data_IF_997629215195
#
_entry.id   IF_997629215195
#
_cell.length_a   1.000
_cell.length_b   1.000
_cell.length_c   1.000
_cell.angle_alpha   90.00
_cell.angle_beta   90.00
_cell.angle_gamma   90.00
#
_symmetry.space_group_name_H-M   'P 1'
#
loop_
_entity.id
_entity.type
_entity.pdbx_description
1 polymer ?
#
# COMPACT_ATOMS: atom_id res chain seq x y z
N UNK A 1 2.84 -20.83 -13.50
CA UNK A 1 2.35 -20.10 -14.06
C UNK A 1 2.07 -20.05 -15.68
N UNK A 2 1.51 -19.39 -15.89
CA UNK A 2 1.34 -19.42 -17.72
C UNK A 2 2.26 -18.37 -17.66
N UNK A 3 3.22 -18.43 -18.75
CA UNK A 3 3.97 -17.14 -19.37
C UNK A 3 5.40 -16.83 -18.76
N UNK A 4 6.11 -16.23 -19.29
CA UNK A 4 7.45 -14.83 -18.80
C UNK A 4 6.95 -14.57 -17.30
N UNK A 5 7.80 -14.21 -16.39
CA UNK A 5 7.42 -13.29 -15.65
C UNK A 5 7.61 -12.08 -16.10
N UNK A 6 6.63 -11.18 -15.14
CA UNK A 6 6.29 -9.89 -16.06
C UNK A 6 5.82 -8.59 -14.90
N UNK A 7 6.22 -7.67 -15.33
CA UNK A 7 5.91 -6.51 -14.28
C UNK A 7 4.35 -6.11 -14.42
N UNK A 8 3.57 -6.64 -15.67
CA UNK A 8 1.72 -6.38 -15.86
C UNK A 8 1.20 -7.28 -14.78
N UNK A 9 1.88 -8.31 -14.14
CA UNK A 9 1.23 -9.23 -12.99
C UNK A 9 1.22 -8.58 -12.18
N UNK A 10 2.01 -8.27 -11.52
CA UNK A 10 2.34 -7.49 -10.45
C UNK A 10 1.58 -6.18 -10.25
N UNK A 11 2.14 -5.35 -11.52
CA UNK A 11 0.61 -3.98 -11.57
C UNK A 11 -0.63 -4.19 -11.91
N UNK A 12 -1.05 -5.81 -12.05
CA UNK A 12 -2.61 -6.28 -12.06
C UNK A 12 -3.22 -6.91 -10.95
N UNK A 13 -1.79 -6.96 -9.90
CA UNK A 13 -2.28 -7.48 -8.53
C UNK A 13 -2.34 -6.64 -7.70
N UNK A 14 -1.69 -5.64 -7.70
CA UNK A 14 -1.57 -4.03 -6.59
C UNK A 14 -2.61 -3.62 -7.27
N UNK A 15 -3.00 -3.37 -8.53
CA UNK A 15 -4.60 -2.50 -8.69
C UNK A 15 -5.46 -3.28 -8.02
N UNK A 16 -6.26 -4.88 -8.17
CA UNK A 16 -7.07 -5.57 -7.89
C UNK A 16 -7.24 -5.90 -6.00
N UNK A 17 -5.74 -5.73 -5.33
CA UNK A 17 -5.70 -5.87 -4.09
C UNK A 17 -5.88 -4.29 -3.03
N UNK A 18 -5.70 -3.31 -3.99
CA UNK A 18 -5.71 -1.75 -3.13
C UNK A 18 -7.55 -1.52 -3.84
N UNK A 19 -7.62 -1.90 -4.96
CA UNK A 19 -9.27 -1.78 -5.76
C UNK A 19 -10.34 -2.43 -4.77
N UNK A 20 -10.01 -3.24 -4.33
CA UNK A 20 -10.85 -4.20 -3.47
C UNK A 20 -11.04 -3.37 -2.19
N UNK A 21 -10.05 -2.99 -1.40
CA UNK A 21 -9.30 -2.30 -0.24
C UNK A 21 -10.21 -0.78 0.00
N UNK A 22 -10.21 -0.40 -1.20
CA UNK A 22 -10.40 0.89 -1.28
C UNK A 22 -11.67 1.22 -2.06
N UNK A 23 -12.76 0.12 -1.90
CA UNK A 23 -13.84 -0.12 -2.27
C UNK A 23 -14.88 -0.34 -0.91
N UNK A 24 -14.09 -0.67 0.12
CA UNK A 24 -14.88 -0.97 1.74
C UNK A 24 -14.21 0.10 2.37
N UNK A 25 -13.83 1.25 1.78
CA UNK A 25 -13.84 2.47 2.45
C UNK A 25 -14.85 3.15 3.32
N UNK A 26 -15.87 2.89 2.49
CA UNK A 26 -17.23 3.40 2.95
C UNK A 26 -18.14 2.56 4.24
N UNK A 27 -18.46 1.19 3.35
CA UNK A 27 -18.65 0.43 4.28
C UNK A 27 -17.98 0.17 5.80
N UNK A 28 -16.59 0.31 5.92
CA UNK A 28 -16.04 0.07 6.91
C UNK A 28 -16.24 1.37 7.72
N UNK A 29 -16.03 2.60 7.56
CA UNK A 29 -16.83 3.42 8.15
C UNK A 29 -18.26 3.50 8.80
N UNK A 30 -19.01 2.85 8.15
CA UNK A 30 -20.60 2.63 8.63
C UNK A 30 -20.16 1.75 9.75
N UNK A 31 -19.71 0.42 9.58
CA UNK A 31 -19.55 -1.06 10.80
C UNK A 31 -18.53 -0.07 11.90
N UNK A 32 -17.48 1.14 11.99
CA UNK A 32 -16.78 1.68 12.80
C UNK A 32 -17.34 2.15 13.63
N UNK A 33 -18.50 3.47 12.81
CA UNK A 33 -18.98 4.15 13.68
C UNK A 33 -20.61 3.32 14.53
N UNK A 34 -21.01 2.49 13.54
CA UNK A 34 -22.14 1.57 14.14
C UNK A 34 -21.46 0.94 15.41
N UNK A 35 -19.88 0.45 15.40
CA UNK A 35 -19.79 -0.52 16.55
C UNK A 35 -19.19 0.44 17.62
N UNK A 36 -18.49 1.26 17.58
CA UNK A 36 -17.70 2.30 18.11
C UNK A 36 -18.17 4.01 18.32
N UNK A 37 -19.41 4.22 18.45
CA UNK A 37 -20.17 5.33 18.09
C UNK A 37 -19.95 6.72 18.97
N UNK A 38 -19.17 6.28 20.28
CA UNK A 38 -18.36 7.34 21.24
C UNK A 38 -17.33 7.82 20.98
N UNK A 39 -16.12 6.58 20.16
CA UNK A 39 -14.71 6.57 20.04
C UNK A 39 -14.24 6.23 18.32
N UNK A 40 -15.45 6.34 17.32
CA UNK A 40 -14.69 5.51 16.25
C UNK A 40 -14.01 6.30 15.52
N UNK A 41 -13.56 7.36 15.60
CA UNK A 41 -11.78 8.03 14.94
C UNK A 41 -10.60 7.52 16.17
N UNK A 42 -10.65 7.28 17.16
CA UNK A 42 -9.63 6.59 18.16
C UNK A 42 -9.23 5.01 18.12
N UNK A 43 -10.67 4.47 17.87
CA UNK A 43 -10.60 3.17 17.34
C UNK A 43 -10.33 2.85 16.16
N UNK A 44 -10.24 3.75 15.05
CA UNK A 44 -9.54 3.40 14.10
C UNK A 44 -8.10 4.01 13.62
N UNK A 45 -7.55 4.88 14.62
CA UNK A 45 -6.61 5.46 14.52
C UNK A 45 -5.62 4.20 15.28
N UNK A 46 -6.43 3.40 16.42
CA UNK A 46 -5.58 2.10 17.17
C UNK A 46 -5.44 1.25 16.12
N UNK A 47 -6.41 0.85 15.48
CA UNK A 47 -6.22 -0.46 14.72
C UNK A 47 -5.08 -0.23 13.82
N UNK A 48 -5.31 0.64 13.43
CA UNK A 48 -3.72 1.25 11.72
C UNK A 48 -3.18 1.16 12.51
N UNK A 49 -2.94 1.70 13.97
CA UNK A 49 -1.48 2.15 14.26
C UNK A 49 -1.13 0.66 14.79
N UNK A 50 -1.75 -0.28 15.27
CA UNK A 50 -1.43 -1.89 15.77
C UNK A 50 -1.15 -2.51 14.57
N UNK A 51 -2.21 -2.44 13.43
CA UNK A 51 -1.44 -2.83 11.66
C UNK A 51 -0.45 -2.47 11.63
N UNK A 52 -0.21 -1.13 11.34
CA UNK A 52 1.26 -0.59 10.94
C UNK A 52 2.31 -0.78 11.88
N UNK A 53 2.26 -0.91 13.05
CA UNK A 53 3.39 -1.64 14.33
C UNK A 53 3.62 -3.11 13.83
N UNK A 54 2.37 -3.52 13.70
CA UNK A 54 2.64 -5.81 13.30
C UNK A 54 3.52 -5.41 11.60
N UNK A 55 2.97 -4.52 10.94
CA UNK A 55 3.40 -4.44 9.52
C UNK A 55 4.89 -4.26 9.73
N UNK A 56 5.02 -3.50 10.52
CA UNK A 56 6.99 -2.67 10.67
C UNK A 56 7.37 -4.15 11.15
N UNK A 57 7.51 -4.48 12.57
CA UNK A 57 7.73 -5.36 12.88
C UNK A 57 8.21 -6.95 11.82
N UNK A 58 7.12 -6.89 11.29
CA UNK A 58 7.04 -8.37 10.18
C UNK A 58 8.17 -7.74 8.75
N UNK A 59 8.16 -6.56 8.73
CA UNK A 59 8.54 -6.28 7.18
C UNK A 59 9.80 -7.16 6.79
N UNK A 60 10.77 -6.68 8.04
CA UNK A 60 12.14 -7.66 7.38
C UNK A 60 12.02 -9.19 7.87
N UNK A 61 11.04 -9.58 8.29
CA UNK A 61 11.15 -11.27 8.64
C UNK A 61 10.40 -11.70 7.19
N UNK A 62 9.28 -11.56 7.31
CA UNK A 62 8.00 -11.39 5.47
C UNK A 62 9.90 -11.14 4.13
N UNK A 63 9.92 -10.09 4.33
CA UNK A 63 11.30 -9.62 3.77
C UNK A 63 12.18 -10.95 3.01
N UNK A 64 12.92 -11.32 3.92
CA UNK A 64 13.60 -12.38 4.12
C UNK A 64 12.96 -13.83 3.96
N UNK A 65 12.12 -14.30 4.46
CA UNK A 65 11.44 -15.41 4.25
C UNK A 65 10.82 -15.78 2.44
N UNK A 66 10.18 -14.52 2.26
CA UNK A 66 10.02 -14.75 0.60
C UNK A 66 11.43 -14.41 -0.34
N UNK A 67 12.05 -14.28 0.10
CA UNK A 67 13.57 -14.45 -0.79
C UNK A 67 13.86 -16.01 -0.74
N UNK A 68 13.63 -16.48 0.51
CA UNK A 68 14.18 -18.09 0.63
C UNK A 68 13.27 -18.81 0.21
N UNK A 69 11.81 -18.46 0.65
CA UNK A 69 10.51 -19.91 0.34
C UNK A 69 9.92 -19.52 -1.09
N UNK A 70 10.34 -18.51 -2.19
CA UNK A 70 10.01 -17.56 -3.18
C UNK A 70 8.71 -16.64 -2.96
N UNK A 71 8.81 -15.54 -4.32
CA UNK A 71 8.48 -14.80 -3.54
C UNK A 71 6.50 -14.48 -4.28
N UNK A 72 6.37 -15.60 -4.86
CA UNK A 72 5.11 -15.86 -5.24
C UNK A 72 4.18 -16.35 -3.97
N UNK A 73 4.62 -17.55 -3.34
CA UNK A 73 4.30 -18.09 -2.13
C UNK A 73 4.08 -16.96 -1.12
N UNK A 74 4.39 -16.05 -0.98
CA UNK A 74 4.45 -15.12 -0.30
C UNK A 74 3.54 -13.86 -0.41
N UNK A 75 3.49 -13.87 -2.12
CA UNK A 75 2.71 -12.49 -2.41
C UNK A 75 1.11 -12.97 -2.56
N UNK A 76 0.78 -14.21 -2.50
CA UNK A 76 0.05 -15.08 -2.02
C UNK A 76 -0.66 -15.18 -0.50
N UNK A 77 0.49 -15.52 0.01
CA UNK A 77 0.08 -15.42 1.64
C UNK A 77 -0.52 -13.73 2.09
N UNK A 78 0.54 -12.87 1.45
CA UNK A 78 0.02 -11.68 1.96
C UNK A 78 -1.34 -11.12 1.70
N UNK A 79 -1.32 -11.45 -0.07
CA UNK A 79 -2.67 -11.22 -0.79
C UNK A 79 -3.87 -11.70 0.08
N UNK A 80 -4.07 -12.83 0.74
CA UNK A 80 -4.95 -13.91 1.64
C UNK A 80 -5.23 -13.09 2.61
N UNK A 81 -4.37 -13.28 3.82
CA UNK A 81 -4.60 -12.47 4.89
C UNK A 81 -5.05 -10.89 4.76
N UNK A 82 -4.38 -10.32 4.01
CA UNK A 82 -5.04 -8.89 3.82
C UNK A 82 -6.52 -9.30 3.07
N UNK A 83 -7.40 -9.62 2.40
CA UNK A 83 -8.36 -9.93 1.71
C UNK A 83 -9.43 -10.85 2.70
N UNK A 84 -8.83 -11.69 4.01
CA UNK A 84 -9.34 -12.82 4.65
C UNK A 84 -10.31 -12.27 5.86
N UNK A 85 -10.26 -10.64 5.97
CA UNK A 85 -10.99 -9.66 6.88
C UNK A 85 -12.26 -9.34 5.98
N UNK A 86 -12.12 -8.87 4.71
CA UNK A 86 -13.25 -8.54 4.06
C UNK A 86 -14.72 -9.09 4.04
N UNK A 87 -14.60 -10.31 4.17
CA UNK A 87 -15.86 -11.34 4.49
C UNK A 87 -16.21 -11.10 5.14
N UNK A 88 -15.37 -11.03 6.52
CA UNK A 88 -15.75 -11.25 7.88
C UNK A 88 -16.30 -9.99 8.40
N UNK A 89 -16.38 -8.75 8.06
CA UNK A 89 -16.84 -7.78 7.82
C UNK A 89 -18.64 -7.83 8.20
N UNK A 90 -19.26 -9.12 7.25
CA UNK A 90 -20.42 -9.16 7.04
C UNK A 90 -21.14 -10.47 8.38
N UNK A 91 -19.97 -11.04 9.16
CA UNK A 91 -20.17 -11.74 9.68
C UNK A 91 -20.64 -11.36 11.20
N UNK A 92 -19.20 -10.46 11.66
CA UNK A 92 -19.26 -9.69 12.94
C UNK A 92 -17.95 -8.91 12.75
N UNK A 93 -18.59 -7.97 13.42
CA UNK A 93 -17.82 -6.31 13.57
C UNK A 93 -16.09 -6.96 14.00
N UNK A 94 -16.88 -7.39 15.43
CA UNK A 94 -15.61 -8.07 16.49
C UNK A 94 -14.25 -8.75 15.55
N UNK A 95 -14.61 -9.61 14.80
CA UNK A 95 -13.83 -10.45 14.16
C UNK A 95 -13.34 -9.85 12.80
N UNK A 96 -13.84 -9.11 12.28
CA UNK A 96 -13.75 -8.11 11.49
C UNK A 96 -12.25 -7.25 12.03
N UNK A 97 -12.36 -6.71 13.16
CA UNK A 97 -11.39 -5.78 13.50
C UNK A 97 -10.20 -6.55 14.12
N UNK A 98 -10.55 -7.70 14.89
CA UNK A 98 -9.53 -8.59 15.06
C UNK A 98 -8.63 -9.38 14.00
N UNK A 99 -8.92 -9.48 12.77
CA UNK A 99 -8.55 -10.25 11.83
C UNK A 99 -7.84 -8.99 11.03
N UNK A 100 -8.32 -7.58 10.73
CA UNK A 100 -7.81 -6.75 10.29
C UNK A 100 -6.28 -6.22 10.74
N UNK A 101 -6.60 -6.32 12.04
CA UNK A 101 -5.21 -6.20 13.33
C UNK A 101 -4.06 -7.25 13.04
N UNK A 102 -4.60 -8.38 12.67
CA UNK A 102 -3.82 -9.35 12.96
C UNK A 102 -3.17 -9.59 11.66
N UNK A 103 -4.35 -8.90 10.17
CA UNK A 103 -3.54 -8.93 8.38
C UNK A 103 -2.43 -8.15 8.53
N UNK A 104 -1.86 -7.20 9.70
CA UNK A 104 -1.23 -6.32 9.66
C UNK A 104 0.30 -7.08 9.67
N UNK A 105 0.47 -8.60 10.33
CA UNK A 105 1.60 -9.12 9.67
C UNK A 105 1.60 -9.33 8.38
N UNK A 106 1.03 -9.57 7.75
CA UNK A 106 1.30 -9.84 6.24
C UNK A 106 0.90 -8.72 5.77
N UNK A 107 0.59 -7.55 5.90
CA UNK A 107 0.12 -6.27 4.95
C UNK A 107 1.98 -5.97 4.73
N UNK A 108 2.57 -6.70 4.17
CA UNK A 108 3.92 -5.97 3.63
C UNK A 108 3.69 -6.42 2.16
N UNK A 109 3.12 -6.56 1.34
CA UNK A 109 2.41 -6.71 -0.03
C UNK A 109 3.70 -5.76 -1.34
N UNK A 110 3.40 -4.67 -0.53
CA UNK A 110 4.34 -3.63 -1.24
C UNK A 110 5.67 -3.73 -1.72
N UNK A 111 6.20 -4.37 -0.34
CA UNK A 111 7.53 -4.65 -0.50
C UNK A 111 8.21 -6.12 -1.54
N UNK A 112 7.41 -6.81 -0.93
CA UNK A 112 6.85 -8.37 -1.92
C UNK A 112 7.19 -7.77 -3.41
N UNK A 113 6.33 -7.11 -3.68
CA UNK A 113 6.04 -6.98 -5.13
C UNK A 113 6.83 -5.51 -5.31
N UNK A 114 7.32 -5.10 -5.03
CA UNK A 114 9.23 -4.20 -5.29
C UNK A 114 10.34 -5.02 -5.83
N UNK A 115 10.12 -6.25 -4.87
CA UNK A 115 11.33 -6.89 -5.09
C UNK A 115 10.97 -7.80 -6.31
N UNK A 116 9.85 -8.61 -6.11
CA UNK A 116 9.38 -9.04 -8.09
C UNK A 116 9.68 -8.40 -8.87
N UNK A 117 9.40 -7.12 -9.06
CA UNK A 117 9.48 -6.17 -10.04
C UNK A 117 11.07 -6.36 -10.39
N UNK A 118 11.71 -6.06 -9.30
CA UNK A 118 13.34 -6.01 -9.13
C UNK A 118 13.64 -6.89 -10.13
N UNK A 119 13.69 -8.22 -9.46
CA UNK A 119 14.28 -9.43 -10.27
C UNK A 119 13.92 -9.71 -11.64
N UNK A 120 12.35 -9.23 -11.89
CA UNK A 120 12.17 -9.80 -13.43
C UNK A 120 12.40 -8.43 -14.41
N UNK A 121 12.97 -7.51 -13.69
CA UNK A 121 13.63 -5.87 -14.53
C UNK A 121 14.69 -5.78 -14.93
N UNK A 122 15.15 -5.52 -16.13
CA UNK A 122 17.16 -4.73 -15.69
C UNK A 122 17.16 -3.46 -14.91
N UNK A 123 18.29 -3.33 -14.70
CA UNK A 123 18.59 -2.52 -13.84
C UNK A 123 18.29 -1.42 -14.47
N UNK A 124 18.47 -0.55 -15.65
CA UNK A 124 18.03 0.66 -16.25
C UNK A 124 16.44 0.87 -16.34
N UNK A 125 15.80 -0.54 -16.41
CA UNK A 125 14.35 -0.03 -16.35
C UNK A 125 13.42 -0.04 -15.33
N UNK A 126 13.93 -0.56 -14.13
CA UNK A 126 13.63 -0.74 -12.78
C UNK A 126 13.03 0.35 -12.32
N UNK A 127 13.44 1.39 -12.80
CA UNK A 127 12.81 3.11 -12.17
C UNK A 127 11.70 3.35 -12.96
N UNK A 128 11.45 2.95 -14.02
CA UNK A 128 10.36 3.10 -14.96
C UNK A 128 8.88 2.03 -14.39
N UNK A 129 9.80 0.61 -14.01
CA UNK A 129 8.74 0.06 -13.57
C UNK A 129 8.15 -0.15 -12.06
N UNK A 130 8.91 0.80 -11.40
CA UNK A 130 8.50 1.24 -10.20
C UNK A 130 7.62 2.16 -10.12
N UNK A 131 7.77 3.06 -11.19
CA UNK A 131 6.59 4.57 -11.66
C UNK A 131 5.09 3.73 -11.86
N UNK A 132 5.73 2.22 -13.14
CA UNK A 132 4.06 2.00 -13.40
C UNK A 132 3.34 1.30 -12.26
N UNK A 133 4.22 0.38 -11.16
CA UNK A 133 3.88 0.23 -10.00
C UNK A 133 2.78 0.77 -9.00
N UNK A 134 3.20 1.97 -8.68
CA UNK A 134 2.55 3.41 -7.52
C UNK A 134 1.73 3.71 -8.90
N UNK A 135 1.61 4.36 -9.97
CA UNK A 135 0.72 4.83 -10.61
C UNK A 135 -0.55 4.02 -10.78
N UNK A 136 -0.73 2.86 -10.65
CA UNK A 136 -1.07 1.89 -10.95
C UNK A 136 -1.91 1.67 -9.09
N UNK A 137 -1.36 2.04 -8.13
CA UNK A 137 -1.67 1.73 -7.19
C UNK A 137 -2.61 3.00 -7.06
N UNK A 138 -2.05 4.63 -7.24
CA UNK A 138 -2.58 5.44 -7.30
C UNK A 138 -3.87 5.95 -7.97
N UNK A 139 -4.22 5.04 -9.29
CA UNK A 139 -5.42 5.00 -9.95
C UNK A 139 -6.13 3.71 -9.16
N UNK A 140 -5.77 2.53 -8.75
CA UNK A 140 -6.66 2.18 -7.95
C UNK A 140 -7.40 2.78 -6.20
N UNK A 141 -6.53 3.44 -5.57
CA UNK A 141 -6.93 4.28 -4.73
C UNK A 141 -8.13 5.47 -5.19
N UNK A 142 -8.08 5.79 -6.61
CA UNK A 142 -8.78 7.08 -6.76
C UNK A 142 -10.26 6.42 -7.33
N UNK A 143 -10.22 5.08 -8.41
CA UNK A 143 -11.65 4.98 -8.76
C UNK A 143 -12.20 3.96 -8.19
N UNK A 144 -11.50 3.49 -6.83
CA UNK A 144 -12.14 2.51 -5.73
C UNK A 144 -12.64 3.14 -4.85
N UNK A 145 -12.81 4.29 -4.09
CA UNK A 145 -13.66 5.18 -3.36
C UNK A 145 -14.66 5.44 -3.89
N UNK A 146 -14.63 6.13 -5.25
CA UNK A 146 -15.75 6.69 -6.17
C UNK A 146 -17.02 5.33 -6.88
N UNK A 147 -16.27 4.38 -7.07
CA UNK A 147 -17.34 3.34 -7.61
C UNK A 147 -17.98 2.85 -6.04
N UNK A 148 -16.88 2.49 -5.27
CA UNK A 148 -17.05 2.09 -3.85
C UNK A 148 -18.63 2.62 -3.01
N UNK A 149 -18.31 4.39 -3.07
CA UNK A 149 -19.39 5.19 -2.79
C UNK A 149 -20.37 5.33 -3.83
N UNK A 150 -20.80 5.02 -5.00
CA UNK A 150 -21.33 5.01 -5.99
C UNK A 150 -22.37 3.49 -5.95
N UNK A 151 -22.07 2.63 -5.60
CA UNK A 151 -22.36 1.31 -5.13
C UNK A 151 -22.97 1.44 -3.60
N UNK A 152 -22.42 1.84 -2.98
CA UNK A 152 -23.20 1.82 -1.40
C UNK A 152 -24.35 3.00 -1.58
N UNK A 153 -23.68 3.86 -2.50
CA UNK A 153 -25.60 4.70 -2.41
C UNK A 153 -26.52 4.31 -2.99
N UNK A 154 -26.18 3.63 -3.97
CA UNK A 154 -26.99 3.01 -4.77
C UNK A 154 -28.15 1.64 -4.34
N UNK A 155 -27.18 0.80 -3.96
CA UNK A 155 -27.46 -0.64 -3.71
C UNK A 155 -26.87 -1.23 -2.28
N UNK A 156 -26.46 -0.28 -1.47
CA UNK A 156 -26.41 -0.51 0.17
C UNK A 156 -24.61 -1.32 0.24
N UNK A 157 -24.07 -0.67 1.62
CA UNK A 157 -23.12 -1.75 2.01
C UNK A 157 -22.72 -2.70 1.68
N UNK A 158 -23.94 -3.67 1.74
CA UNK A 158 -24.04 -4.88 1.40
C UNK A 158 -23.15 -5.65 0.13
N UNK A 159 -23.65 -4.76 -0.83
CA UNK A 159 -23.29 -5.55 -2.13
C UNK A 159 -21.97 -4.86 -2.51
N UNK A 160 -21.38 -3.44 -2.20
CA UNK A 160 -20.31 -2.95 -1.99
C UNK A 160 -18.99 -4.48 -1.52
N UNK A 161 -19.79 -4.50 -0.22
CA UNK A 161 -18.69 -5.69 0.52
C UNK A 161 -18.86 -7.04 -0.24
N UNK A 162 -19.53 -7.97 -1.22
CA UNK A 162 -19.77 -8.68 -2.14
C UNK A 162 -18.95 -8.26 -3.48
N UNK A 163 -18.47 -7.28 -3.84
CA UNK A 163 -18.05 -6.90 -4.95
C UNK A 163 -16.31 -7.02 -4.52
N UNK A 164 -16.40 -6.22 -3.60
CA UNK A 164 -15.19 -6.14 -3.41
C UNK A 164 -14.01 -7.67 -2.30
N UNK A 165 -15.11 -8.38 -2.12
CA UNK A 165 -14.78 -10.33 -2.01
C UNK A 165 -14.60 -10.95 -3.35
N UNK A 166 -15.45 -10.41 -3.89
CA UNK A 166 -14.99 -11.32 -5.49
C UNK A 166 -14.12 -10.67 -6.33
N UNK A 167 -13.85 -9.19 -6.04
CA UNK A 167 -12.17 -8.80 -6.71
C UNK A 167 -11.27 -9.42 -5.73
N UNK A 168 -10.90 -9.75 -4.61
CA UNK A 168 -10.35 -10.31 -3.48
C UNK A 168 -9.95 -11.63 -4.16
N UNK A 169 -10.79 -12.38 -4.47
CA UNK A 169 -10.90 -13.93 -4.69
C UNK A 169 -10.31 -14.39 -6.07
N UNK A 170 -10.80 -13.23 -6.88
CA UNK A 170 -9.99 -12.71 -8.40
C UNK A 170 -9.21 -13.03 -8.18
N UNK A 171 -8.17 -11.90 -7.66
CA UNK A 171 -6.73 -11.94 -7.62
C UNK A 171 -5.83 -13.02 -6.91
N UNK A 172 -6.41 -13.67 -5.67
CA UNK A 172 -6.57 -14.60 -5.09
C UNK A 172 -5.88 -15.83 -6.77
N UNK A 173 -7.13 -15.79 -7.09
CA UNK A 173 -6.97 -16.66 -8.15
C UNK A 173 -6.16 -16.27 -9.00
N UNK A 174 -6.18 -14.92 -9.84
CA UNK A 174 -4.77 -14.72 -10.75
C UNK A 174 -3.36 -14.92 -10.34
N UNK A 175 -2.89 -14.55 -8.67
CA UNK A 175 -1.85 -14.97 -8.62
C UNK A 175 -1.70 -16.16 -8.80
N UNK A 176 -2.64 -17.32 -8.23
CA UNK A 176 -2.59 -19.03 -8.45
C UNK A 176 -2.25 -18.62 -9.59
N UNK A 177 -2.81 -18.76 -10.64
CA UNK A 177 -3.12 -19.13 -11.70
C UNK A 177 -1.85 -18.55 -13.06
N UNK A 178 -2.08 -17.51 -13.01
CA UNK A 178 -1.41 -16.44 -14.11
C UNK A 178 -0.02 -16.46 -13.69
N UNK A 179 0.40 -15.58 -12.06
CA UNK A 179 1.72 -14.91 -11.48
C UNK A 179 2.79 -16.77 -11.82
N UNK A 180 3.94 -16.25 -12.91
CA UNK A 180 4.66 -17.33 -12.42
C UNK A 180 5.38 -16.97 -11.57
N UNK A 181 6.73 -18.14 -11.06
CA UNK A 181 7.30 -17.97 -9.85
C UNK A 181 8.61 -17.20 -11.02
N UNK A 182 9.02 -16.13 -9.76
CA UNK A 182 9.82 -15.21 -10.45
C UNK A 182 11.75 -16.01 -10.01
N UNK A 183 11.51 -16.74 -8.72
CA UNK A 183 12.88 -17.60 -8.36
C UNK A 183 13.37 -18.55 -9.35
N UNK A 184 14.36 -18.64 -9.68
CA UNK A 184 14.75 -19.90 -10.47
C UNK A 184 14.58 -21.01 -9.44
N UNK A 185 14.35 -22.35 -9.89
CA UNK A 185 13.94 -23.37 -9.39
C UNK A 185 15.26 -24.16 -8.90
N UNK A 186 16.74 -23.45 -9.18
CA UNK A 186 17.42 -23.53 -8.36
C UNK A 186 18.35 -23.15 -7.10
N UNK A 187 17.40 -21.57 -6.99
CA UNK A 187 17.32 -21.18 -5.89
C UNK A 187 16.58 -21.65 -4.42
N UNK A 188 15.56 -22.34 -4.61
CA UNK A 188 15.14 -23.50 -3.84
C UNK A 188 15.99 -24.41 -2.61
N UNK A 189 15.87 -23.74 -1.85
CA UNK A 189 16.36 -24.88 -0.35
C UNK A 189 15.84 -26.28 -1.01
N UNK A 190 16.50 -26.98 -1.14
CA UNK A 190 15.90 -28.14 -1.59
C UNK A 190 15.18 -28.95 -0.40
N UNK A 191 15.61 -28.64 0.82
CA UNK A 191 15.19 -28.98 2.12
C UNK A 191 14.01 -28.21 2.61
N UNK A 192 12.86 -28.47 3.19
CA UNK A 192 12.07 -27.75 3.92
C UNK A 192 12.99 -27.28 5.76
N UNK A 193 13.61 -27.12 5.04
CA UNK A 193 14.63 -26.95 6.79
C UNK A 193 16.42 -26.39 6.25
N UNK A 194 16.43 -25.64 5.29
CA UNK A 194 17.66 -24.67 4.96
C UNK A 194 17.83 -23.91 6.47
N UNK A 195 18.46 -23.89 7.27
CA UNK A 195 18.59 -22.96 8.35
C UNK A 195 18.47 -21.37 7.96
N UNK A 196 17.02 -20.59 8.04
CA UNK A 196 16.80 -19.65 7.95
C UNK A 196 17.76 -19.23 9.16
N UNK A 197 18.82 -18.20 8.94
CA UNK A 197 19.48 -17.52 9.59
C UNK A 197 18.94 -16.42 10.39
N UNK A 198 18.35 -16.97 11.77
CA UNK A 198 18.08 -16.16 12.47
C UNK A 198 18.15 -14.44 12.73
N UNK A 199 19.47 -14.34 12.66
CA UNK A 199 19.69 -12.94 12.40
C UNK A 199 19.61 -12.29 10.71
N UNK A 200 18.97 -12.99 9.46
CA UNK A 200 18.00 -12.01 8.78
C UNK A 200 16.66 -12.06 9.07
N UNK A 201 16.37 -12.86 10.02
CA UNK A 201 14.62 -13.10 10.37
C UNK A 201 14.81 -11.35 11.27
N UNK A 202 15.74 -11.07 12.07
CA UNK A 202 15.66 -10.31 13.43
C UNK A 202 15.76 -8.92 12.25
N UNK A 203 14.45 -7.83 13.19
CA UNK A 203 14.27 -6.41 12.56
C UNK A 203 15.30 -5.88 12.62
N UNK A 204 15.34 -5.72 14.39
CA UNK A 204 16.74 -5.36 15.10
C UNK A 204 18.22 -5.67 14.46
N UNK A 205 18.45 -6.56 13.75
CA UNK A 205 19.51 -6.91 13.52
C UNK A 205 20.04 -6.38 11.94
N UNK A 206 18.42 -6.32 11.25
CA UNK A 206 18.59 -4.96 9.94
C UNK A 206 18.94 -4.08 10.18
N UNK A 207 18.29 -2.97 11.08
CA UNK A 207 18.78 -1.90 11.42
C UNK A 207 20.20 -1.67 11.98
N UNK A 208 21.08 -2.79 12.51
CA UNK A 208 22.16 -2.57 12.94
C UNK A 208 22.66 -2.35 12.18
N UNK A 209 22.85 -3.47 10.93
CA UNK A 209 23.95 -3.54 9.85
C UNK A 209 23.48 -2.27 8.91
N UNK A 210 21.88 -1.20 8.44
CA UNK A 210 21.88 -0.14 7.77
C UNK A 210 22.70 0.80 8.94
N UNK A 211 22.78 0.97 10.15
CA UNK A 211 23.26 1.94 10.74
C UNK A 211 24.90 1.96 11.08
N UNK A 212 25.36 0.86 10.38
CA UNK A 212 27.26 0.54 10.15
C UNK A 212 27.08 1.11 8.51
N UNK A 213 26.21 1.54 7.82
CA UNK A 213 26.83 1.82 6.55
C UNK A 213 26.58 3.02 6.12
N UNK A 214 27.29 3.92 6.49
CA UNK A 214 27.80 5.30 6.26
C UNK A 214 26.84 5.92 4.80
N UNK A 215 26.34 5.05 4.17
CA UNK A 215 25.91 5.79 2.73
C UNK A 215 24.14 5.62 2.99
N UNK A 216 23.86 3.78 3.24
CA UNK A 216 22.27 3.83 3.24
C UNK A 216 21.51 4.56 4.84
N UNK A 217 22.29 4.88 5.80
CA UNK A 217 22.07 5.33 6.80
C UNK A 217 21.07 6.72 6.46
N UNK A 218 22.08 7.69 5.89
CA UNK A 218 21.21 9.18 5.85
C UNK A 218 20.03 8.57 5.13
N UNK A 219 19.75 8.12 3.69
CA UNK A 219 18.61 7.88 3.26
C UNK A 219 17.37 7.42 3.89
N UNK A 220 18.13 5.90 4.78
CA UNK A 220 16.83 5.75 5.64
C UNK A 220 16.10 6.72 6.46
N UNK A 221 16.95 7.80 6.84
CA UNK A 221 16.39 8.97 8.07
C UNK A 221 16.13 10.17 6.89
N UNK A 222 16.07 9.90 5.66
CA UNK A 222 15.60 11.05 4.87
C UNK A 222 14.32 10.36 4.52
N UNK A 223 13.64 9.27 4.20
CA UNK A 223 12.96 8.54 3.98
C UNK A 223 11.77 8.43 5.35
N UNK A 224 12.45 7.71 6.40
CA UNK A 224 11.87 8.49 7.26
C UNK A 224 11.07 9.76 8.12
N UNK A 225 12.01 10.68 7.91
CA UNK A 225 11.32 12.01 7.82
C UNK A 225 11.07 12.45 7.09
N UNK A 226 10.82 12.04 5.85
CA UNK A 226 9.80 12.26 4.41
C UNK A 226 8.54 11.36 4.82
N UNK A 227 8.22 10.23 5.53
CA UNK A 227 7.35 9.90 5.78
C UNK A 227 6.27 9.79 7.15
N UNK A 228 7.13 10.64 7.52
CA UNK A 228 6.02 10.78 9.08
C UNK A 228 5.36 12.07 9.04
N UNK A 229 5.40 12.93 8.61
CA UNK A 229 4.65 14.38 7.84
C UNK A 229 3.43 13.78 7.25
N UNK A 230 3.79 12.87 6.39
CA UNK A 230 2.67 11.89 4.93
C UNK A 230 2.06 11.70 5.97
N UNK A 231 2.34 10.07 6.87
CA UNK A 231 1.33 9.77 7.35
C UNK A 231 0.29 10.72 8.82
N UNK A 232 0.90 11.80 9.09
CA UNK A 232 0.35 13.04 10.03
C UNK A 232 -0.74 13.60 9.09
N UNK A 233 -0.10 13.83 7.59
CA UNK A 233 -1.28 14.20 6.53
C UNK A 233 -2.35 13.39 6.16
N UNK A 234 -2.05 12.07 6.23
CA UNK A 234 -3.47 11.35 5.50
C UNK A 234 -4.19 11.10 6.78
N UNK A 235 -3.47 10.99 8.16
CA UNK A 235 -4.77 10.80 9.17
C UNK A 235 -5.65 12.49 9.26
N UNK A 236 -4.99 13.37 8.85
CA UNK A 236 -5.83 14.65 9.82
C UNK A 236 -6.62 15.49 8.29
N UNK A 237 -5.85 15.20 6.86
CA UNK A 237 -6.01 15.84 5.94
C UNK A 237 -7.93 15.69 5.90
N UNK A 238 -9.01 14.89 6.21
CA UNK A 238 -9.82 15.21 5.26
C UNK A 238 -10.87 15.92 6.57
N UNK A 239 -10.54 15.87 8.14
CA UNK A 239 -10.57 16.84 8.99
C UNK A 239 -10.42 18.51 8.87
N UNK A 240 -9.22 18.77 7.93
CA UNK A 240 -9.04 19.76 7.48
C UNK A 240 -9.68 20.09 7.09
N UNK A 241 -9.42 19.84 5.76
CA UNK A 241 -10.17 20.49 4.40
C UNK A 241 -11.97 20.99 5.05
N UNK A 242 -12.27 19.62 5.89
CA UNK A 242 -13.91 19.95 6.33
C UNK A 242 -14.09 21.33 7.44
N UNK A 243 -13.37 21.24 8.55
CA UNK A 243 -13.49 22.26 9.24
C UNK A 243 -12.73 23.35 9.31
N UNK A 244 -11.49 23.08 8.54
CA UNK A 244 -11.00 24.86 8.31
C UNK A 244 -11.11 25.23 6.92
N UNK A 245 -10.81 24.61 5.83
CA UNK A 245 -11.20 25.43 4.78
C UNK A 245 -13.03 24.92 4.42
N UNK A 246 -13.64 24.65 5.28
CA UNK A 246 -15.19 24.55 5.03
C UNK A 246 -15.60 23.86 3.47
N UNK A 247 -14.95 23.00 3.02
CA UNK A 247 -15.00 22.06 2.38
C UNK A 247 -16.35 21.02 2.15
N UNK A 248 -17.41 21.43 1.35
CA UNK A 248 -18.62 20.07 1.40
C UNK A 248 -18.01 19.41 1.29
N UNK A 249 -18.90 17.81 1.44
CA UNK A 249 -18.78 16.64 0.99
C UNK A 249 -18.13 16.16 -0.63
N UNK A 250 -19.10 17.38 -1.56
CA UNK A 250 -18.69 17.07 -3.04
C UNK A 250 -17.41 17.79 -3.40
N UNK A 251 -16.76 18.95 -2.77
CA UNK A 251 -15.89 19.41 -3.14
C UNK A 251 -14.65 18.87 -2.46
N UNK A 252 -14.62 17.61 -1.28
CA UNK A 252 -13.71 16.97 -0.89
C UNK A 252 -13.65 15.99 -2.04
N UNK A 253 -14.94 15.20 -2.86
CA UNK A 253 -14.82 14.25 -3.49
C UNK A 253 -13.82 14.65 -4.79
N UNK A 254 -14.34 16.09 -5.09
CA UNK A 254 -13.60 16.60 -6.41
C UNK A 254 -12.47 17.11 -6.56
N UNK A 255 -12.06 17.20 -4.68
CA UNK A 255 -10.23 16.97 -4.87
C UNK A 255 -9.62 16.15 -5.30
N UNK A 256 -9.81 14.52 -3.91
CA UNK A 256 -9.26 13.54 -4.47
C UNK A 256 -9.23 13.26 -5.58
N UNK A 257 -10.69 13.67 -6.44
CA UNK A 257 -10.12 13.30 -7.85
C UNK A 257 -9.58 14.22 -8.98
N UNK A 258 -9.21 15.14 -8.50
CA UNK A 258 -7.88 15.81 -8.94
C UNK A 258 -6.58 15.52 -8.97
N UNK A 259 -6.60 15.37 -7.55
CA UNK A 259 -4.82 15.20 -7.04
C UNK A 259 -4.74 13.38 -7.38
N UNK A 260 -5.69 12.75 -7.55
CA UNK A 260 -5.82 11.41 -8.12
C UNK A 260 -5.52 11.12 -9.60
N UNK A 261 -5.66 12.23 -10.63
CA UNK A 261 -5.74 12.25 -12.02
C UNK A 261 -4.58 12.83 -11.79
N UNK A 262 -3.85 13.74 -10.99
CA UNK A 262 -2.39 14.35 -11.32
C UNK A 262 -1.49 14.01 -10.84
N UNK A 263 -1.68 12.24 -9.57
CA UNK A 263 -0.87 11.70 -9.37
C UNK A 263 -0.15 10.95 -10.55
N UNK A 264 -1.95 10.39 -10.96
CA UNK A 264 -1.66 9.23 -11.80
C UNK A 264 -0.30 9.67 -12.95
N UNK A 265 -0.79 11.12 -13.59
CA UNK A 265 0.00 11.52 -14.91
C UNK A 265 1.50 12.11 -14.06
N UNK A 266 1.49 12.54 -13.07
CA UNK A 266 3.05 12.67 -12.43
C UNK A 266 3.76 11.08 -11.63
N UNK A 267 2.78 10.45 -11.69
CA UNK A 267 4.01 9.35 -11.38
C UNK A 267 4.54 8.16 -12.84
N UNK A 268 3.45 8.83 -13.89
CA UNK A 268 3.68 8.02 -15.19
C UNK A 268 4.54 9.06 -15.72
N UNK A 269 4.04 9.94 -15.95
CA UNK A 269 4.87 10.88 -17.30
C UNK A 269 5.87 11.63 -16.57
N UNK A 270 5.33 12.79 -15.28
CA UNK A 270 6.45 13.31 -14.59
C UNK A 270 7.98 12.97 -14.08
N UNK A 271 7.44 11.94 -13.66
CA UNK A 271 8.89 10.87 -12.53
C UNK A 271 9.82 10.23 -13.58
N UNK A 272 8.83 9.63 -15.10
CA UNK A 272 10.06 9.06 -15.71
C UNK A 272 10.85 10.34 -16.60
N UNK A 273 10.10 11.22 -16.37
CA UNK A 273 10.51 12.59 -17.89
C UNK A 273 12.18 13.40 -16.08
N UNK A 274 11.89 13.42 -15.27
CA UNK A 274 12.36 13.98 -14.34
C UNK A 274 13.94 12.79 -14.03
N UNK A 275 13.70 11.70 -13.96
CA UNK A 275 14.71 10.62 -13.62
C UNK A 275 15.56 9.89 -14.87
N UNK A 276 14.91 10.91 -15.84
CA UNK A 276 16.17 10.57 -17.11
C UNK A 276 16.71 11.93 -17.18
N UNK A 277 15.88 12.70 -16.99
CA UNK A 277 16.69 14.44 -16.95
C UNK A 277 17.69 14.39 -16.10
N UNK A 278 17.32 14.74 -14.98
CA UNK A 278 17.92 14.99 -14.14
C UNK A 278 18.64 13.84 -12.78
N UNK A 279 18.47 12.49 -13.30
CA UNK A 279 19.05 11.89 -12.49
C UNK A 279 18.41 11.32 -10.97
N UNK A 280 18.56 9.98 -10.22
CA UNK A 280 18.39 9.64 -8.92
C UNK A 280 18.08 10.68 -8.33
N UNK A 281 19.13 11.52 -7.83
CA UNK A 281 19.81 11.92 -6.44
C UNK A 281 18.84 13.40 -6.78
N UNK A 282 18.87 13.97 -7.85
CA UNK A 282 18.56 15.15 -7.82
C UNK A 282 16.57 14.71 -7.79
N UNK A 283 16.46 14.32 -8.56
CA UNK A 283 14.43 13.82 -8.34
C UNK A 283 14.11 13.88 -7.32
N UNK A 284 14.98 12.95 -6.20
CA UNK A 284 14.45 12.91 -4.99
C UNK A 284 14.84 14.61 -3.72
N UNK A 285 15.55 14.99 -4.40
CA UNK A 285 15.81 15.86 -3.80
C UNK A 285 14.74 17.17 -4.45
N UNK A 286 14.41 17.27 -5.50
CA UNK A 286 13.13 17.88 -5.93
C UNK A 286 11.99 17.38 -5.24
N UNK A 287 11.74 15.95 -5.10
CA UNK A 287 10.51 15.39 -4.48
C UNK A 287 10.40 15.79 -2.90
N UNK A 288 11.79 16.01 -1.94
CA UNK A 288 11.61 16.62 -0.96
C UNK A 288 11.25 18.43 -0.54
N UNK A 289 11.68 18.50 -1.75
CA UNK A 289 11.58 20.36 -1.60
C UNK A 289 10.05 20.68 -2.50
N UNK A 290 9.33 19.72 -3.04
CA UNK A 290 8.24 19.95 -3.45
C UNK A 290 7.26 19.44 -2.14
N UNK A 291 7.65 18.68 -1.04
CA UNK A 291 6.82 18.15 0.06
C UNK A 291 6.74 19.39 0.59
N UNK A 292 7.97 19.81 0.96
CA UNK A 292 8.00 21.26 2.18
C UNK A 292 7.49 22.15 1.66
N UNK A 293 7.16 22.58 0.41
CA UNK A 293 6.35 23.49 -0.16
C UNK A 293 4.93 23.26 -0.35
N UNK A 294 4.41 21.81 -0.37
CA UNK A 294 2.89 21.02 0.02
C UNK A 294 2.85 21.04 1.38
N UNK A 295 3.66 20.93 2.70
CA UNK A 295 3.00 21.14 3.78
C UNK A 295 3.27 22.62 4.33
N UNK A 296 4.06 23.47 3.94
CA UNK A 296 4.01 24.81 4.36
C UNK A 296 2.67 25.23 3.96
N UNK A 297 2.22 25.03 2.21
CA UNK A 297 0.97 25.31 1.69
C UNK A 297 0.00 24.94 2.59
N UNK A 298 -0.14 23.78 3.08
CA UNK A 298 -1.22 23.41 4.07
C UNK A 298 -1.78 23.82 5.47
N UNK A 299 0.01 24.54 6.05
CA UNK A 299 -0.33 24.88 7.40
C UNK A 299 -0.80 26.74 7.13
N UNK A 300 -0.21 27.33 6.02
CA UNK A 300 -0.36 28.76 6.18
C UNK A 300 -1.48 29.15 5.19
N UNK A 301 -2.17 28.08 4.09
CA UNK A 301 -3.88 28.30 3.54
C UNK A 301 -4.67 27.95 4.54
N UNK A 302 -5.45 28.85 4.57
CA UNK A 302 -6.91 29.01 5.35
C UNK A 302 -7.80 29.29 4.40
N UNK A 303 -7.80 29.83 3.20
CA UNK A 303 -8.50 30.11 2.06
C UNK A 303 -9.18 28.36 0.82
N UNK A 304 -10.13 28.49 0.96
CA UNK A 304 -10.59 27.62 -0.31
C UNK A 304 -10.36 28.46 -1.64
N UNK A 305 -10.05 27.39 -2.37
CA UNK A 305 -9.91 27.71 -3.82
C UNK A 305 -10.94 28.63 -4.45
#
# INVERSE_FOLDING_TARGET
GFGRPSVYHAVVVIFLEFFAWGLLTTPMLTVLHETFSHHTFLMNGLIQGVKGFLSFLSAPLIGALSDAWGRKSFLLLTVFFTCAPIPLMRISPWWYFAMISVSGIFSVTFSVIFAYVADVTQEHERITAYGLVSATFAASLVTSPAIGAYLSASYGDNLVVLVATLVAVVDICFILLAVPESLPEKMRPASWGASISWEQADPFASLKKVRKDSTVLPICITVFLSYLPEAGQYSSFFLYLRQIIGFGSASIAAFIAVVGVLSIVAQTVFLSILMRSIGNKNTVLLGLGFQILQLAWYGFGSQSW
#
